data_IF_508997585435
#
_entry.id   IF_508997585435
#
_cell.length_a   1.000
_cell.length_b   1.000
_cell.length_c   1.000
_cell.angle_alpha   90.00
_cell.angle_beta   90.00
_cell.angle_gamma   90.00
#
_symmetry.space_group_name_H-M   'P 1'
#
loop_
_entity.id
_entity.type
_entity.pdbx_description
1 polymer ?
#
# COMPACT_ATOMS: atom_id res chain seq x y z
N UNK A 1 -6.11 -19.40 -12.37
CA UNK A 1 -5.19 -18.73 -11.23
C UNK A 1 -5.95 -17.15 -11.65
N UNK A 2 -5.45 -16.94 -10.19
CA UNK A 2 -6.75 -15.18 -9.51
C UNK A 2 -5.64 -14.59 -10.56
N UNK A 3 -6.15 -13.01 -11.26
CA UNK A 3 -5.53 -12.52 -11.90
C UNK A 3 -4.77 -11.57 -10.74
N UNK A 4 -3.48 -11.55 -11.07
CA UNK A 4 -2.81 -9.78 -10.40
C UNK A 4 -3.31 -8.83 -10.04
N UNK A 5 -2.87 -7.91 -9.34
CA UNK A 5 -3.80 -6.38 -9.13
C UNK A 5 -2.93 -5.62 -9.69
N UNK A 6 -3.01 -4.09 -9.69
CA UNK A 6 -1.80 -3.04 -9.85
C UNK A 6 -2.59 -2.17 -8.95
N UNK A 7 -1.67 -1.78 -7.96
CA UNK A 7 -2.39 -0.46 -6.92
C UNK A 7 -1.12 0.78 -7.23
N UNK A 8 -2.59 1.72 -7.16
CA UNK A 8 -2.22 3.28 -7.67
C UNK A 8 -1.95 3.43 -6.11
N UNK A 9 -0.56 3.97 -6.00
CA UNK A 9 -0.28 4.39 -4.47
C UNK A 9 0.11 6.02 -4.26
N UNK A 10 -1.32 6.68 -3.61
CA UNK A 10 -1.08 8.36 -3.80
C UNK A 10 -0.33 8.35 -2.38
N UNK A 11 1.19 8.85 -2.17
CA UNK A 11 1.64 9.11 -0.85
C UNK A 11 0.82 10.63 -0.21
N UNK A 12 0.06 10.85 0.79
CA UNK A 12 -0.11 11.86 1.67
C UNK A 12 0.53 12.28 2.80
N UNK A 13 0.77 13.70 2.90
CA UNK A 13 1.27 14.04 4.02
C UNK A 13 1.26 15.62 4.20
N UNK A 14 0.47 16.14 4.78
CA UNK A 14 0.24 17.25 5.46
C UNK A 14 -1.27 18.16 4.53
N UNK A 15 -2.08 16.56 4.43
CA UNK A 15 -3.13 16.62 2.88
C UNK A 15 -3.34 16.73 1.82
N UNK A 16 -1.50 17.30 1.23
CA UNK A 16 -1.19 16.73 0.36
C UNK A 16 -0.17 15.60 -0.63
N UNK A 17 -1.20 15.38 -1.62
CA UNK A 17 -0.17 14.17 -2.20
C UNK A 17 1.24 14.68 -2.88
N UNK A 18 1.86 14.18 -2.27
CA UNK A 18 3.93 13.87 -2.57
C UNK A 18 4.11 12.66 -3.19
N UNK A 19 5.27 13.21 -3.98
CA UNK A 19 6.35 12.48 -4.41
C UNK A 19 7.32 12.12 -3.21
N UNK A 20 7.33 10.91 -2.93
CA UNK A 20 8.04 10.54 -2.02
C UNK A 20 9.51 9.65 -1.79
N UNK A 21 10.85 10.08 -1.49
CA UNK A 21 11.82 9.20 -1.66
C UNK A 21 12.65 8.96 0.14
N UNK A 22 12.53 7.38 -0.01
CA UNK A 22 13.03 6.90 1.09
C UNK A 22 11.93 7.35 2.72
N UNK A 23 10.68 7.77 2.89
CA UNK A 23 10.17 8.81 3.75
C UNK A 23 11.00 9.45 4.18
N UNK A 24 11.73 10.44 3.33
CA UNK A 24 12.97 11.61 3.49
C UNK A 24 12.92 12.63 3.32
N UNK A 25 12.26 12.67 1.99
CA UNK A 25 12.33 13.68 1.29
C UNK A 25 11.26 13.78 0.16
N UNK A 26 10.50 15.25 0.41
CA UNK A 26 8.97 15.09 -0.34
C UNK A 26 9.04 16.38 -1.83
N UNK A 27 8.19 15.69 -2.68
CA UNK A 27 8.57 16.66 -3.46
C UNK A 27 6.55 16.65 -3.71
N UNK A 28 5.98 18.31 -4.02
CA UNK A 28 4.46 18.29 -3.98
C UNK A 28 4.00 17.97 -5.14
N UNK A 29 3.06 17.13 -5.44
CA UNK A 29 2.31 16.53 -6.49
C UNK A 29 0.55 17.53 -6.47
N UNK A 30 0.33 17.82 -5.55
CA UNK A 30 -1.08 18.63 -5.36
C UNK A 30 -2.06 17.90 -4.65
N UNK A 31 -3.28 18.01 -4.85
CA UNK A 31 -4.62 17.54 -3.76
C UNK A 31 -4.55 15.69 -4.52
N UNK A 32 -4.46 15.13 -3.66
CA UNK A 32 -4.83 13.24 -3.35
C UNK A 32 -5.75 13.56 -4.77
N UNK A 33 -7.12 14.29 -4.25
CA UNK A 33 -8.55 13.58 -5.12
C UNK A 33 -8.15 13.58 -6.83
N UNK A 34 -7.33 14.67 -7.05
CA UNK A 34 -6.76 14.83 -8.29
C UNK A 34 -6.19 13.19 -8.73
N UNK A 35 -5.39 13.31 -8.21
CA UNK A 35 -4.27 11.66 -8.25
C UNK A 35 -5.27 10.52 -8.18
N UNK A 36 -6.17 10.37 -7.28
CA UNK A 36 -7.27 9.27 -6.96
C UNK A 36 -8.04 9.46 -8.12
N UNK A 37 -8.37 10.65 -8.69
CA UNK A 37 -9.40 10.68 -10.17
C UNK A 37 -8.77 9.93 -11.18
N UNK A 38 -7.62 10.93 -11.50
CA UNK A 38 -6.50 9.55 -12.60
C UNK A 38 -6.56 8.41 -12.74
N UNK A 39 -6.24 7.97 -11.27
CA UNK A 39 -5.73 6.63 -11.06
C UNK A 39 -7.02 5.49 -11.58
N UNK A 40 -8.01 6.00 -11.25
CA UNK A 40 -9.58 5.72 -11.44
C UNK A 40 -9.67 5.32 -12.59
N UNK A 41 -9.66 6.54 -13.12
CA UNK A 41 -9.94 6.51 -14.55
C UNK A 41 -8.87 5.58 -15.73
N UNK A 42 -7.67 5.88 -14.97
CA UNK A 42 -6.51 4.69 -15.91
C UNK A 42 -6.25 3.59 -16.10
N UNK A 43 -7.64 3.11 -14.44
CA UNK A 43 -8.07 1.66 -14.34
C UNK A 43 -6.90 0.80 -13.66
N UNK A 44 -6.49 1.85 -12.33
CA UNK A 44 -5.66 1.14 -11.40
C UNK A 44 -7.25 0.07 -10.60
N UNK A 45 -6.46 -1.25 -10.79
CA UNK A 45 -7.39 -2.50 -9.59
C UNK A 45 -7.79 -2.05 -7.99
N UNK A 46 -6.55 -1.25 -7.43
CA UNK A 46 -7.09 -0.86 -6.52
C UNK A 46 -6.21 0.85 -6.48
N UNK A 47 -6.60 1.50 -5.59
CA UNK A 47 -6.06 2.72 -5.23
C UNK A 47 -5.61 2.98 -3.39
N UNK A 48 -4.19 3.30 -3.04
CA UNK A 48 -3.73 3.26 -1.63
C UNK A 48 -3.54 4.46 -1.41
N UNK A 49 -4.24 4.89 -0.43
CA UNK A 49 -3.49 6.14 0.33
C UNK A 49 -2.74 6.11 1.35
N UNK A 50 -1.78 6.44 1.22
CA UNK A 50 -0.62 6.35 2.27
C UNK A 50 -0.80 7.54 2.98
N UNK A 51 -1.47 8.12 4.33
CA UNK A 51 -0.47 9.08 4.86
C UNK A 51 0.10 8.83 5.75
N UNK A 52 1.12 9.63 5.86
CA UNK A 52 2.61 8.68 6.20
C UNK A 52 2.92 10.04 7.47
N UNK A 53 2.59 11.20 7.68
CA UNK A 53 2.21 12.18 8.91
C UNK A 53 1.55 11.21 10.16
N UNK A 54 0.57 10.86 9.78
CA UNK A 54 -0.69 10.91 10.96
C UNK A 54 -0.38 10.21 11.92
N UNK A 55 0.24 8.47 12.00
CA UNK A 55 0.77 7.77 12.90
C UNK A 55 1.98 8.50 13.85
N UNK A 56 3.18 9.08 13.03
CA UNK A 56 4.23 9.95 13.57
C UNK A 56 3.51 11.17 15.26
N UNK A 57 2.72 11.67 14.44
CA UNK A 57 2.19 12.96 15.53
C UNK A 57 0.84 12.49 16.41
N UNK A 58 0.78 11.04 16.30
CA UNK A 58 -0.85 10.66 16.77
C UNK A 58 -1.98 11.22 16.51
N UNK A 59 -1.85 11.98 15.05
CA UNK A 59 -3.00 12.17 14.99
C UNK A 59 -4.44 11.58 14.51
N UNK A 60 -4.71 10.36 14.62
CA UNK A 60 -5.97 9.20 14.17
C UNK A 60 -5.59 9.74 11.99
N UNK A 61 -6.81 9.07 11.94
CA UNK A 61 -6.69 8.99 10.34
C UNK A 61 -6.67 10.08 9.69
N UNK A 62 -6.77 10.60 8.05
CA UNK A 62 -7.16 11.69 8.03
C UNK A 62 -8.19 11.82 7.38
N UNK A 63 -9.21 11.57 8.17
CA UNK A 63 -10.99 11.50 7.32
C UNK A 63 -11.20 13.09 6.62
N UNK A 64 -10.75 13.67 6.48
CA UNK A 64 -10.99 15.25 5.70
C UNK A 64 -10.02 14.96 4.43
N UNK A 65 -9.54 14.26 4.08
CA UNK A 65 -8.62 13.55 2.91
C UNK A 65 -9.63 12.33 2.60
N UNK A 66 -9.98 11.48 3.26
CA UNK A 66 -10.74 10.42 3.01
C UNK A 66 -12.14 11.26 2.27
N UNK A 67 -12.96 12.06 3.43
CA UNK A 67 -14.10 12.36 2.85
C UNK A 67 -14.20 13.38 1.82
N UNK A 68 -13.05 13.82 0.83
CA UNK A 68 -12.68 14.36 -0.57
C UNK A 68 -13.20 13.44 -1.05
N UNK A 69 -12.10 12.69 -1.11
CA UNK A 69 -11.85 11.48 -1.90
C UNK A 69 -13.73 10.78 -1.96
N UNK A 70 -13.97 10.54 -1.08
CA UNK A 70 -15.32 9.05 -1.48
C UNK A 70 -16.19 10.28 -2.24
N UNK A 71 -16.29 11.47 -1.94
CA UNK A 71 -16.88 12.12 -2.93
C UNK A 71 -16.50 12.36 -4.24
N UNK A 72 -16.11 11.60 -4.89
CA UNK A 72 -15.37 11.83 -6.01
C UNK A 72 -16.29 10.57 -6.82
N UNK A 73 -17.13 9.94 -5.98
CA UNK A 73 -17.33 8.26 -6.61
C UNK A 73 -16.80 7.24 -7.67
N UNK A 74 -15.36 7.35 -7.05
CA UNK A 74 -14.65 6.35 -7.77
C UNK A 74 -15.59 4.86 -7.55
N UNK A 75 -15.04 4.25 -8.61
CA UNK A 75 -15.33 2.87 -8.98
C UNK A 75 -14.10 1.76 -8.37
N UNK A 76 -13.22 2.40 -8.37
CA UNK A 76 -11.86 1.79 -7.91
C UNK A 76 -11.93 1.26 -6.55
N UNK A 77 -11.61 0.22 -5.95
CA UNK A 77 -11.30 0.02 -4.64
C UNK A 77 -10.19 0.62 -3.39
N UNK A 78 -10.76 1.25 -2.67
CA UNK A 78 -9.74 2.32 -1.74
C UNK A 78 -9.42 1.72 -0.57
N UNK A 79 -8.10 1.44 -0.65
CA UNK A 79 -7.27 1.38 0.65
C UNK A 79 -6.72 2.60 1.26
N UNK A 80 -7.28 2.54 2.53
CA UNK A 80 -6.14 3.85 3.41
C UNK A 80 -5.22 3.17 4.36
N UNK A 81 -4.29 3.89 4.75
CA UNK A 81 -3.59 3.74 5.44
C UNK A 81 -3.22 4.94 6.47
N UNK A 82 -2.79 4.94 7.36
CA UNK A 82 -2.01 6.06 8.27
C UNK A 82 -2.82 6.51 9.68
N UNK A 83 -2.44 6.85 11.08
CA UNK A 83 -3.44 7.14 11.95
C UNK A 83 -4.33 6.47 12.58
N UNK A 84 -4.20 5.04 11.97
CA UNK A 84 -5.10 4.19 12.58
C UNK A 84 -4.56 3.39 13.76
N UNK A 85 -4.81 3.77 15.03
CA UNK A 85 -4.54 3.18 16.35
C UNK A 85 -5.21 1.97 17.11
N UNK A 86 -6.53 2.42 16.46
CA UNK A 86 -7.40 0.90 16.93
C UNK A 86 -9.20 0.77 16.24
N UNK A 87 -9.30 0.26 16.92
CA UNK A 87 -10.86 -0.30 16.57
C UNK A 87 -11.92 1.13 16.00
N UNK A 88 -11.72 2.28 17.22
CA UNK A 88 -12.28 3.35 16.72
C UNK A 88 -11.95 3.73 15.25
N UNK A 89 -10.70 4.05 15.46
CA UNK A 89 -10.26 4.75 13.34
C UNK A 89 -10.70 3.91 12.84
N UNK A 90 -10.45 2.23 13.08
CA UNK A 90 -10.61 1.42 11.73
C UNK A 90 -12.19 1.56 11.13
N UNK A 91 -13.31 1.78 12.06
CA UNK A 91 -14.46 1.85 11.72
C UNK A 91 -14.44 2.94 11.45
N UNK A 92 -14.16 4.52 11.95
CA UNK A 92 -14.33 5.60 10.99
C UNK A 92 -13.73 5.51 9.36
N UNK A 93 -12.48 4.73 9.03
CA UNK A 93 -12.30 4.83 8.04
C UNK A 93 -12.86 4.29 7.00
N UNK A 94 -13.66 3.16 7.43
CA UNK A 94 -14.46 2.78 6.27
C UNK A 94 -16.06 3.12 5.74
N UNK A 95 -16.10 3.92 7.37
CA UNK A 95 -17.37 4.41 7.07
C UNK A 95 -17.21 5.74 6.23
N UNK A 96 -16.17 6.07 6.20
CA UNK A 96 -15.79 7.52 5.43
C UNK A 96 -15.24 6.90 3.84
N UNK A 97 -15.19 5.64 3.61
CA UNK A 97 -15.43 5.27 2.42
C UNK A 97 -14.00 4.57 1.76
N UNK A 98 -13.76 4.37 2.39
CA UNK A 98 -12.40 3.11 2.60
C UNK A 98 -13.36 1.92 2.09
N UNK A 99 -12.40 0.85 1.57
CA UNK A 99 -12.85 -0.43 0.99
C UNK A 99 -12.15 -1.50 2.22
N UNK A 100 -11.20 -1.26 2.33
CA UNK A 100 -9.85 -1.70 2.90
C UNK A 100 -9.01 -1.21 4.20
N UNK A 101 -8.40 -1.45 4.77
CA UNK A 101 -7.40 -0.46 5.98
C UNK A 101 -5.71 -1.48 6.19
N UNK A 102 -5.23 -0.30 5.62
CA UNK A 102 -3.70 -1.17 5.68
C UNK A 102 -3.00 -0.47 7.01
N UNK A 103 -3.08 -1.33 8.15
CA UNK A 103 -1.98 -0.78 9.22
C UNK A 103 -0.73 -1.07 9.99
N UNK A 104 0.03 -0.62 10.59
CA UNK A 104 1.24 -0.74 11.27
C UNK A 104 1.62 -0.28 12.70
N UNK A 105 1.37 0.98 12.95
CA UNK A 105 1.16 1.90 14.37
C UNK A 105 0.74 0.21 15.35
N UNK A 106 -0.84 -0.34 14.58
CA UNK A 106 -1.39 -1.06 15.57
C UNK A 106 -0.66 -2.23 15.81
N UNK A 107 0.01 -2.99 15.16
CA UNK A 107 0.89 -3.95 14.91
C UNK A 107 1.94 -3.65 16.55
N UNK A 108 2.28 -2.43 16.35
CA UNK A 108 3.55 -2.27 17.47
C UNK A 108 2.88 -2.01 18.96
N UNK A 109 1.95 -1.80 18.86
CA UNK A 109 0.98 -0.37 20.07
C UNK A 109 -0.16 -1.58 20.56
N UNK A 110 -0.89 -2.45 19.63
CA UNK A 110 -1.76 -2.48 19.99
C UNK A 110 -2.59 -3.98 19.33
N UNK A 111 -1.22 -5.04 19.35
CA UNK A 111 -1.35 -6.14 18.47
C UNK A 111 -3.14 -6.51 18.34
N UNK A 112 -3.71 -6.76 19.80
CA UNK A 112 -4.38 -7.38 20.26
C UNK A 112 -6.03 -6.71 19.64
N UNK A 113 -5.58 -5.62 19.08
CA UNK A 113 -6.90 -4.86 18.76
C UNK A 113 -7.42 -5.02 17.18
N UNK A 114 -6.16 -6.26 16.61
CA UNK A 114 -6.63 -6.54 15.32
C UNK A 114 -7.38 -7.36 15.18
N UNK A 115 -7.65 -8.47 16.40
CA UNK A 115 -8.83 -9.37 16.66
C UNK A 115 -10.20 -8.67 16.66
N UNK A 116 -10.44 -7.11 17.05
CA UNK A 116 -11.39 -6.74 17.18
C UNK A 116 -11.75 -5.96 15.80
N UNK A 117 -10.96 -5.15 15.36
CA UNK A 117 -11.21 -4.86 13.90
C UNK A 117 -11.03 -5.85 12.75
N UNK A 118 -10.80 -7.05 12.89
CA UNK A 118 -11.57 -7.94 11.92
C UNK A 118 -12.51 -8.51 11.97
N UNK A 119 -12.83 -8.82 13.36
CA UNK A 119 -14.50 -9.05 13.78
C UNK A 119 -15.71 -7.92 13.47
N UNK A 120 -15.16 -6.78 13.61
CA UNK A 120 -16.40 -5.81 12.97
C UNK A 120 -16.44 -5.65 11.43
N UNK A 121 -14.77 -5.64 11.13
CA UNK A 121 -14.74 -5.36 9.26
C UNK A 121 -14.67 -6.25 8.26
N UNK A 122 -14.37 -7.65 8.89
CA UNK A 122 -13.78 -8.40 8.37
C UNK A 122 -12.64 -8.60 7.86
N UNK A 123 -12.25 -9.83 8.47
CA UNK A 123 -10.62 -10.15 8.03
C UNK A 123 -9.70 -9.85 6.51
N UNK A 124 -11.11 -10.06 5.56
CA UNK A 124 -10.73 -9.31 4.19
C UNK A 124 -10.52 -7.67 4.03
N UNK A 125 -10.56 -7.19 5.06
CA UNK A 125 -10.52 -5.53 4.97
C UNK A 125 -9.27 -5.34 5.41
N UNK A 126 -8.80 -6.26 6.32
CA UNK A 126 -7.52 -5.79 6.91
C UNK A 126 -6.03 -6.21 6.47
N UNK A 127 -5.54 -5.38 6.36
CA UNK A 127 -3.98 -5.64 5.41
C UNK A 127 -3.08 -5.42 6.51
N UNK A 128 -1.89 -5.87 6.92
CA UNK A 128 -1.05 -5.45 7.52
C UNK A 128 0.38 -5.24 6.91
N UNK A 129 1.01 -3.54 7.43
CA UNK A 129 2.06 -2.92 6.62
C UNK A 129 3.66 -3.80 7.24
N UNK A 130 4.22 -4.22 6.10
CA UNK A 130 5.80 -4.66 6.62
C UNK A 130 6.68 -3.65 5.73
N UNK A 131 7.02 -2.95 6.13
CA UNK A 131 7.98 -1.85 5.93
C UNK A 131 9.79 -2.78 6.10
N UNK A 132 9.93 -2.99 5.02
CA UNK A 132 11.09 -4.39 4.95
C UNK A 132 12.15 -3.53 4.45
N UNK A 133 13.59 -3.78 4.81
CA UNK A 133 14.46 -3.68 3.75
C UNK A 133 15.80 -4.89 4.46
N UNK A 134 16.64 -5.57 3.39
CA UNK A 134 17.40 -6.41 3.68
C UNK A 134 19.05 -5.47 4.01
N UNK A 135 18.99 -5.74 5.70
CA UNK A 135 20.20 -5.91 6.38
C UNK A 135 21.42 -6.59 6.36
N UNK A 136 22.43 -6.34 6.54
CA UNK A 136 23.87 -7.26 6.45
C UNK A 136 23.49 -8.82 7.45
N UNK A 137 22.38 -8.57 8.27
CA UNK A 137 22.15 -9.59 9.44
C UNK A 137 20.56 -10.38 8.97
N UNK A 138 20.13 -10.05 8.22
CA UNK A 138 18.78 -10.49 7.40
C UNK A 138 17.85 -9.41 7.20
N UNK A 139 16.75 -9.86 7.26
CA UNK A 139 15.41 -8.75 6.93
C UNK A 139 15.11 -7.91 8.74
N UNK A 140 15.26 -6.50 7.72
CA UNK A 140 14.92 -5.23 9.18
C UNK A 140 13.68 -5.10 9.34
N UNK A 141 12.55 -4.92 9.88
CA UNK A 141 11.38 -4.24 9.50
C UNK A 141 11.59 -3.05 10.46
N UNK A 142 10.99 -1.79 9.64
CA UNK A 142 11.15 -0.36 10.04
C UNK A 142 9.92 0.22 10.68
N UNK A 143 10.13 0.43 12.44
CA UNK A 143 8.63 1.36 13.10
C UNK A 143 9.35 2.71 12.17
N UNK A 144 8.90 3.38 11.59
CA UNK A 144 8.93 4.68 10.97
C UNK A 144 8.43 6.00 11.65
N UNK A 145 7.23 5.54 12.94
CA UNK A 145 7.46 6.83 13.79
C UNK A 145 8.26 7.63 14.54
N UNK A 146 9.55 6.41 15.09
CA UNK A 146 10.77 6.80 15.43
C UNK A 146 12.10 6.38 14.76
N UNK A 147 11.46 5.86 13.79
CA UNK A 147 12.88 5.41 12.74
C UNK A 147 13.98 4.19 13.15
N UNK A 148 13.23 3.06 14.39
CA UNK A 148 13.65 2.12 14.52
C UNK A 148 13.69 1.01 13.97
N UNK A 149 14.73 0.54 13.45
CA UNK A 149 15.12 -0.98 12.70
C UNK A 149 14.72 -2.22 14.03
N UNK A 150 14.14 -2.90 13.84
CA UNK A 150 14.55 -4.19 14.27
C UNK A 150 14.03 -5.66 13.72
N UNK A 151 14.49 -6.60 13.90
CA UNK A 151 14.45 -8.06 13.40
C UNK A 151 13.38 -8.03 12.74
N UNK A 152 12.88 -8.53 11.85
CA UNK A 152 11.62 -9.43 11.18
C UNK A 152 10.68 -9.84 12.44
N UNK A 153 11.41 -10.92 13.30
CA UNK A 153 11.32 -11.62 14.09
C UNK A 153 10.22 -11.32 15.28
N UNK A 154 10.67 -10.09 15.59
CA UNK A 154 10.53 -9.50 16.44
C UNK A 154 8.83 -8.59 16.10
N UNK A 155 8.52 -8.47 14.79
CA UNK A 155 7.76 -8.21 14.27
C UNK A 155 6.55 -8.97 14.23
N UNK A 156 6.95 -9.88 13.57
CA UNK A 156 5.71 -11.57 13.29
C UNK A 156 6.01 -12.03 14.91
N UNK A 157 6.30 -12.07 15.86
CA UNK A 157 6.00 -12.54 17.55
C UNK A 157 4.52 -11.33 17.69
N UNK A 158 4.46 -10.54 17.60
CA UNK A 158 3.61 -9.39 17.59
C UNK A 158 2.79 -9.63 16.34
N UNK A 159 2.76 -10.04 15.19
CA UNK A 159 1.08 -9.85 14.63
C UNK A 159 0.20 -11.51 14.48
N UNK A 160 -0.89 -11.11 14.70
CA UNK A 160 -1.77 -11.96 14.66
C UNK A 160 -1.65 -12.76 13.35
N UNK A 161 -1.37 -13.27 12.69
CA UNK A 161 -1.56 -13.33 11.10
C UNK A 161 -3.28 -13.56 10.86
N UNK A 162 -4.05 -14.44 11.76
CA UNK A 162 -5.28 -14.92 11.33
C UNK A 162 -6.47 -13.71 10.96
N UNK A 163 -5.91 -12.77 12.13
CA UNK A 163 -6.70 -11.31 11.59
C UNK A 163 -6.39 -10.42 10.90
N UNK A 164 -5.31 -10.57 9.34
CA UNK A 164 -4.69 -9.92 8.46
C UNK A 164 -5.32 -10.96 6.99
N UNK A 165 -5.67 -9.91 6.21
CA UNK A 165 -5.96 -10.98 4.33
C UNK A 165 -4.86 -11.17 3.56
N UNK A 166 -4.07 -10.02 3.88
CA UNK A 166 -2.67 -9.65 3.10
C UNK A 166 -1.64 -8.95 3.98
N UNK A 167 -0.43 -8.90 3.41
CA UNK A 167 0.76 -8.50 4.14
C UNK A 167 1.37 -7.71 2.67
N UNK A 168 1.26 -6.51 3.10
CA UNK A 168 2.15 -5.26 2.34
C UNK A 168 3.18 -5.38 2.96
N UNK A 169 4.37 -6.10 1.70
CA UNK A 169 5.79 -5.68 1.81
C UNK A 169 6.15 -4.19 1.29
N UNK A 170 6.70 -3.29 2.07
CA UNK A 170 7.56 -2.10 1.36
C UNK A 170 8.79 -2.47 2.03
N UNK A 171 9.57 -1.81 0.66
CA UNK A 171 11.26 -2.01 0.42
C UNK A 171 11.36 -0.40 0.68
N UNK A 172 11.29 -0.14 2.00
CA UNK A 172 11.15 1.60 2.29
C UNK A 172 12.49 2.21 1.81
N UNK A 173 13.55 1.20 1.88
CA UNK A 173 15.14 1.37 1.73
C UNK A 173 15.21 2.41 0.16
N UNK A 174 14.05 1.79 -0.84
CA UNK A 174 14.25 1.95 -2.37
C UNK A 174 13.51 2.39 -2.48
N UNK A 175 11.80 3.28 -1.60
CA UNK A 175 11.09 4.03 -1.94
C UNK A 175 11.60 5.08 -2.68
N UNK A 176 10.48 5.16 -3.70
CA UNK A 176 10.45 6.12 -4.60
C UNK A 176 12.08 5.91 -5.67
N UNK A 177 12.92 5.04 -5.81
CA UNK A 177 13.90 4.62 -6.53
C UNK A 177 13.82 4.33 -7.46
N UNK A 178 13.92 4.15 -8.91
CA UNK A 178 12.86 3.85 -10.03
C UNK A 178 13.86 2.17 -9.80
N UNK A 179 13.05 1.28 -10.40
CA UNK A 179 13.96 -0.37 -10.64
C UNK A 179 14.53 -1.57 -9.54
N UNK A 180 14.20 -0.48 -8.13
CA UNK A 180 15.57 -0.68 -7.41
C UNK A 180 14.77 -1.86 -5.93
N UNK A 181 13.39 -2.20 -6.49
CA UNK A 181 12.55 -3.01 -5.34
C UNK A 181 13.50 -4.20 -5.40
N UNK A 182 13.98 -4.68 -4.18
CA UNK A 182 15.02 -5.92 -3.76
C UNK A 182 13.78 -6.96 -3.47
N UNK A 183 14.30 -7.79 -4.79
CA UNK A 183 13.47 -9.17 -4.57
C UNK A 183 13.54 -9.98 -4.05
N UNK A 184 14.63 -10.00 -3.01
CA UNK A 184 14.95 -10.98 -1.66
C UNK A 184 14.48 -10.84 -0.78
N UNK A 185 13.66 -9.52 -0.94
CA UNK A 185 12.36 -9.38 0.39
C UNK A 185 11.59 -10.57 0.45
N UNK A 186 11.08 -11.16 -1.14
CA UNK A 186 9.82 -11.81 -1.39
C UNK A 186 10.23 -13.77 -0.93
N UNK A 187 11.65 -13.39 -0.72
CA UNK A 187 12.24 -15.13 -0.71
C UNK A 187 12.45 -15.27 1.06
N UNK A 188 12.25 -14.35 1.85
CA UNK A 188 11.68 -14.93 3.55
C UNK A 188 10.25 -14.45 3.57
N UNK A 189 9.77 -13.44 3.15
CA UNK A 189 8.06 -13.41 3.51
C UNK A 189 7.20 -14.24 2.97
N UNK A 190 7.47 -15.21 1.98
CA UNK A 190 6.73 -16.06 1.03
C UNK A 190 6.62 -16.91 2.20
N UNK A 191 7.62 -17.31 3.47
CA UNK A 191 7.33 -18.40 4.78
C UNK A 191 6.06 -18.29 5.55
N UNK A 192 5.75 -16.86 5.71
CA UNK A 192 4.15 -16.57 6.35
C UNK A 192 3.49 -17.03 5.45
N UNK A 193 3.19 -17.52 4.79
CA UNK A 193 1.91 -18.41 4.13
C UNK A 193 0.78 -17.17 3.73
N UNK A 194 1.03 -16.31 3.56
CA UNK A 194 -0.33 -15.18 2.71
C UNK A 194 0.08 -14.62 2.06
N UNK A 195 -0.89 -14.21 0.97
CA UNK A 195 -0.98 -13.20 -0.19
C UNK A 195 -0.17 -12.07 0.12
N UNK A 196 0.95 -11.75 -0.64
CA UNK A 196 1.64 -10.14 -0.88
C UNK A 196 1.28 -9.52 -1.60
N UNK A 197 1.07 -7.76 -0.94
CA UNK A 197 1.22 -7.19 -1.67
C UNK A 197 2.66 -6.24 -2.07
N UNK A 198 3.57 -6.15 -3.32
CA UNK A 198 4.65 -5.47 -2.85
C UNK A 198 4.81 -3.82 -3.62
N UNK A 199 5.42 -2.99 -2.66
CA UNK A 199 5.77 -1.67 -3.12
C UNK A 199 7.61 -1.50 -2.41
N UNK A 200 7.41 -0.09 -3.17
CA UNK A 200 8.80 0.55 -2.90
C UNK A 200 9.97 0.26 -3.71
N UNK A 201 10.15 0.97 -4.69
CA UNK A 201 11.04 1.13 -6.07
C UNK A 201 10.65 -0.01 -7.19
N UNK A 202 9.07 -0.18 -7.13
CA UNK A 202 8.72 -0.42 -8.33
C UNK A 202 8.57 0.31 -9.40
N UNK A 203 8.61 0.48 -10.69
CA UNK A 203 8.82 1.15 -11.76
C UNK A 203 8.32 0.49 -13.01
N UNK A 204 9.79 -0.36 -12.97
CA UNK A 204 9.86 -0.80 -14.84
C UNK A 204 9.32 -1.58 -14.77
N UNK A 205 8.45 -2.15 -16.21
CA UNK A 205 7.36 -3.60 -16.76
C UNK A 205 8.15 -4.79 -16.17
N UNK A 206 9.43 -4.72 -16.93
CA UNK A 206 9.96 -6.17 -16.55
C UNK A 206 10.25 -6.41 -15.17
N UNK A 207 10.44 -5.63 -14.57
CA UNK A 207 10.93 -5.83 -12.72
C UNK A 207 8.99 -6.24 -12.36
N UNK A 208 8.46 -5.67 -12.48
CA UNK A 208 6.96 -5.81 -12.28
C UNK A 208 6.86 -7.02 -12.38
N UNK A 209 7.10 -7.57 -13.76
CA UNK A 209 6.52 -8.77 -14.57
C UNK A 209 7.28 -9.87 -13.23
N UNK A 210 8.50 -9.45 -13.09
CA UNK A 210 9.10 -10.39 -11.88
C UNK A 210 8.41 -10.55 -10.81
N UNK A 211 8.05 -9.55 -10.21
CA UNK A 211 7.77 -9.28 -9.11
C UNK A 211 6.59 -10.25 -8.96
N UNK A 212 6.14 -9.95 -9.78
CA UNK A 212 4.01 -10.60 -9.93
C UNK A 212 4.35 -11.94 -10.33
N UNK A 213 5.23 -12.36 -11.18
CA UNK A 213 5.52 -13.87 -11.72
C UNK A 213 5.38 -14.86 -9.78
N UNK A 214 5.94 -14.10 -8.92
CA UNK A 214 6.14 -14.89 -7.55
C UNK A 214 5.02 -15.05 -7.07
N UNK A 215 4.97 -16.87 -6.77
CA UNK A 215 3.53 -17.47 -6.48
C UNK A 215 3.15 -16.56 -5.03
N UNK A 216 3.72 -16.32 -4.01
CA UNK A 216 2.49 -15.41 -3.02
C UNK A 216 2.00 -13.79 -3.60
N UNK A 217 2.80 -13.65 -4.38
CA UNK A 217 2.33 -12.59 -4.82
C UNK A 217 0.91 -11.83 -5.12
N UNK A 218 0.28 -11.53 -4.96
CA UNK A 218 -1.03 -11.45 -5.52
C UNK A 218 -1.51 -9.53 -6.11
N UNK A 219 -0.15 -9.24 -5.84
CA UNK A 219 -0.37 -7.83 -6.27
C UNK A 219 0.63 -7.00 -6.27
N UNK A 220 1.18 -5.35 -7.06
CA UNK A 220 2.06 -4.89 -7.05
C UNK A 220 1.52 -3.17 -6.97
N UNK A 221 2.05 -2.48 -6.34
CA UNK A 221 1.99 -0.73 -5.66
C UNK A 221 3.12 -0.02 -6.71
N UNK A 222 2.37 0.51 -7.52
CA UNK A 222 3.35 1.79 -8.05
C UNK A 222 3.14 2.76 -7.37
N UNK A 223 3.86 3.96 -6.95
CA UNK A 223 3.91 5.67 -6.51
C UNK A 223 4.18 6.46 -7.65
N UNK A 224 5.36 7.24 -7.55
CA UNK A 224 6.04 8.12 -8.12
C UNK A 224 6.12 7.98 -9.55
N UNK A 225 6.23 6.79 -10.17
CA UNK A 225 6.39 6.62 -11.57
C UNK A 225 4.90 7.23 -12.03
N UNK A 226 3.62 6.69 -11.51
CA UNK A 226 2.35 6.85 -12.39
C UNK A 226 2.53 8.52 -12.60
N UNK A 227 2.80 9.20 -11.40
CA UNK A 227 2.83 10.46 -11.81
C UNK A 227 4.10 11.27 -13.10
N UNK A 228 4.76 10.67 -13.83
CA UNK A 228 5.61 10.95 -14.76
C UNK A 228 5.33 11.29 -16.16
N UNK A 229 4.27 10.02 -16.30
CA UNK A 229 3.64 9.84 -17.63
C UNK A 229 2.25 9.64 -17.63
N UNK A 230 1.42 9.88 -18.82
CA UNK A 230 0.42 9.88 -19.11
C UNK A 230 -0.11 8.65 -19.09
N UNK A 231 -1.26 7.85 -18.99
CA UNK A 231 -1.55 6.43 -18.87
C UNK A 231 -0.71 5.82 -18.27
N UNK A 232 0.12 5.42 -17.66
CA UNK A 232 0.96 5.03 -16.79
C UNK A 232 0.46 3.36 -16.65
N UNK A 233 -0.54 3.65 -15.75
CA UNK A 233 -0.91 2.01 -15.60
C UNK A 233 -1.56 1.48 -16.62
N UNK A 234 -2.05 2.32 -17.86
CA UNK A 234 -2.56 1.20 -19.03
C UNK A 234 -1.29 1.15 -19.59
N UNK A 235 -0.08 1.33 -20.02
CA UNK A 235 0.98 1.38 -20.13
C UNK A 235 1.65 -0.07 -19.34
N UNK A 236 1.79 0.00 -17.97
CA UNK A 236 2.15 -1.10 -17.60
C UNK A 236 1.31 -2.22 -17.92
N UNK A 237 -0.02 -2.40 -17.53
CA UNK A 237 -0.62 -3.04 -17.80
C UNK A 237 -1.12 -4.04 -18.99
N UNK A 238 -0.60 -3.41 -20.81
CA UNK A 238 -0.88 -3.72 -21.72
C UNK A 238 0.93 -4.41 -21.80
N UNK A 239 1.80 -4.00 -21.26
CA UNK A 239 3.30 -4.78 -21.32
C UNK A 239 3.40 -6.08 -20.80
N UNK A 240 2.64 -6.25 -19.03
CA UNK A 240 2.35 -7.51 -18.56
C UNK A 240 1.43 -8.59 -19.22
N UNK A 241 0.15 -7.92 -20.60
CA UNK A 241 -0.17 -8.78 -20.77
C UNK A 241 -1.43 -8.75 -20.31
N UNK A 242 -2.64 -9.51 -20.51
CA UNK A 242 -3.60 -9.46 -20.21
C UNK A 242 -4.03 -10.78 -19.86
N UNK A 243 -3.00 -11.70 -19.51
CA UNK A 243 -3.34 -13.61 -19.43
C UNK A 243 -2.78 -13.35 -17.71
N UNK A 244 -1.99 -12.67 -17.35
CA UNK A 244 -1.48 -12.52 -16.23
C UNK A 244 -2.04 -11.53 -15.43
N UNK A 245 -2.54 -10.44 -15.62
CA UNK A 245 -3.23 -8.85 -15.09
C UNK A 245 -4.53 -8.79 -15.77
N UNK A 246 -5.06 -8.37 -14.69
CA UNK A 246 -6.59 -7.50 -14.84
C UNK A 246 -6.27 -6.81 -16.07
N UNK A 247 -7.42 -7.01 -17.13
CA UNK A 247 -7.17 -5.78 -18.18
C UNK A 247 -7.78 -4.53 -17.81
N UNK A 248 -6.73 -3.36 -18.41
CA UNK A 248 -6.77 -1.83 -18.04
C UNK A 248 -8.66 -1.56 -18.74
N UNK A 249 -9.21 -1.52 -17.76
CA UNK A 249 -10.59 -0.76 -18.23
C UNK A 249 -10.34 0.72 -18.28
N UNK A 250 -11.31 1.29 -19.77
CA UNK A 250 -11.21 2.86 -20.14
C UNK A 250 -12.79 2.87 -19.52
N UNK A 251 -13.18 4.07 -19.12
CA UNK A 251 -14.22 5.07 -19.28
C UNK A 251 -13.50 5.96 -20.46
N UNK A 252 -14.00 5.85 -21.52
CA UNK A 252 -13.80 7.16 -22.48
C UNK A 252 -14.95 7.95 -22.35
N UNK A 253 -14.66 8.68 -21.63
CA UNK A 253 -15.32 10.40 -21.40
C UNK A 253 -15.14 11.19 -22.94
N UNK A 254 -16.10 10.62 -23.57
CA UNK A 254 -16.18 11.42 -24.87
C UNK A 254 -17.32 12.51 -25.25
#
# INVERSE_FOLDING_TARGET
MLKKRLIGVVTVKNGWAVQSFGYRRYLPLGRPEVLVQNLDRWGADEILIQCIDRSSFGLGPDLEVLGKISKLGIATPLIYAGGIGGREDAVKVVSHGADRIMVDAMVWDSPQSLETVARDLGTQAVIAHLPLRMGEDGLKALDYRDRVEQPLGSWLERLPLEWVSELMVTDWSHEGSPGSFDERLLTVVQLLDKPILCFGGISEAAQLHRVLTHPTVVAAGVGNFLSYQEHAVQTLKKLLGSSAMRAPHYESTL
#
